data_IF_245008711273
#
_entry.id   IF_245008711273
#
_cell.length_a   1.000
_cell.length_b   1.000
_cell.length_c   1.000
_cell.angle_alpha   90.00
_cell.angle_beta   90.00
_cell.angle_gamma   90.00
#
_symmetry.space_group_name_H-M   'P 1'
#
loop_
_entity.id
_entity.type
_entity.pdbx_description
1 polymer ?
#
# COMPACT_ATOMS: atom_id res chain seq x y z
N UNK A 1 28.28 -11.61 21.70
CA UNK A 1 27.21 -12.38 21.94
C UNK A 1 26.24 -12.89 20.78
N UNK A 2 25.58 -14.02 20.57
CA UNK A 2 24.94 -14.08 19.59
C UNK A 2 23.70 -14.43 20.18
N UNK A 3 22.91 -13.24 19.91
CA UNK A 3 21.38 -13.38 20.19
C UNK A 3 20.38 -14.13 19.66
N UNK A 4 19.83 -14.66 20.53
CA UNK A 4 18.61 -15.96 19.96
C UNK A 4 17.76 -15.07 19.53
N UNK A 5 17.64 -14.95 18.72
CA UNK A 5 16.23 -14.33 17.55
C UNK A 5 14.87 -14.77 18.00
N UNK A 6 14.75 -16.06 17.92
CA UNK A 6 13.73 -16.91 17.88
C UNK A 6 13.29 -16.84 20.10
N UNK A 7 14.35 -16.89 20.61
CA UNK A 7 13.81 -15.97 22.16
C UNK A 7 13.22 -14.84 22.55
N UNK A 8 14.04 -14.06 21.27
CA UNK A 8 13.33 -12.51 21.81
C UNK A 8 12.19 -12.18 20.86
N UNK A 9 12.08 -12.80 19.20
CA UNK A 9 10.83 -12.93 19.13
C UNK A 9 9.48 -13.60 19.90
N UNK A 10 9.67 -14.76 20.60
CA UNK A 10 8.95 -15.74 21.38
C UNK A 10 8.57 -14.67 22.63
N UNK A 11 9.48 -13.99 23.29
CA UNK A 11 9.17 -12.93 24.08
C UNK A 11 8.70 -11.68 23.86
N UNK A 12 8.52 -10.98 22.52
CA UNK A 12 7.73 -10.03 22.14
C UNK A 12 6.44 -10.37 21.51
N UNK A 13 6.30 -11.94 21.34
CA UNK A 13 4.82 -12.22 21.26
C UNK A 13 4.10 -12.15 22.56
N UNK A 14 4.69 -13.11 23.26
CA UNK A 14 3.94 -13.08 24.50
C UNK A 14 4.07 -11.64 25.39
N UNK A 15 4.10 -10.60 25.16
CA UNK A 15 4.13 -9.33 25.76
C UNK A 15 2.85 -9.00 24.58
N UNK A 16 2.41 -9.35 23.02
CA UNK A 16 1.63 -8.57 22.49
C UNK A 16 0.36 -9.87 23.20
N UNK A 17 0.86 -10.78 23.29
CA UNK A 17 -0.63 -11.66 23.95
C UNK A 17 -1.13 -11.53 25.08
N UNK A 18 -0.11 -10.98 25.69
CA UNK A 18 -0.96 -10.39 27.15
C UNK A 18 -1.70 -9.09 27.05
N UNK A 19 -2.12 -8.49 26.58
CA UNK A 19 -3.12 -7.60 25.92
C UNK A 19 -4.53 -7.98 25.71
N UNK A 20 -4.40 -9.67 25.44
CA UNK A 20 -6.01 -10.01 25.52
C UNK A 20 -6.55 -10.42 26.70
N UNK A 21 -5.36 -10.21 28.19
CA UNK A 21 -5.91 -10.62 29.29
C UNK A 21 -5.94 -9.26 30.17
N UNK A 22 -5.71 -8.35 29.65
CA UNK A 22 -5.79 -7.18 30.10
C UNK A 22 -7.22 -6.45 29.75
N UNK A 23 -8.07 -6.59 30.64
CA UNK A 23 -9.53 -5.59 30.70
C UNK A 23 -9.06 -4.47 31.45
N UNK A 24 -8.28 -3.73 31.59
CA UNK A 24 -7.95 -2.30 32.01
C UNK A 24 -8.22 -1.48 31.01
N UNK A 25 -7.87 -0.65 31.09
CA UNK A 25 -7.36 0.73 30.78
C UNK A 25 -6.06 1.20 30.64
N UNK A 26 -5.52 0.68 29.41
CA UNK A 26 -4.20 0.68 28.75
C UNK A 26 -3.59 2.13 29.33
N UNK A 27 -3.09 3.06 29.86
CA UNK A 27 -2.27 4.00 29.91
C UNK A 27 -1.18 3.90 29.76
N UNK A 28 -0.51 2.93 29.59
CA UNK A 28 1.00 2.41 28.69
C UNK A 28 0.93 1.40 27.57
N UNK A 29 1.30 1.97 26.53
CA UNK A 29 1.34 1.43 25.29
C UNK A 29 2.88 0.90 25.04
N UNK A 30 3.88 1.57 25.52
CA UNK A 30 5.11 1.52 25.58
C UNK A 30 6.02 0.26 25.30
N UNK A 31 5.51 -0.91 26.32
CA UNK A 31 5.78 -2.49 26.71
C UNK A 31 5.55 -3.10 24.83
N UNK A 32 4.44 -2.61 24.36
CA UNK A 32 3.89 -3.08 23.33
C UNK A 32 4.58 -2.60 21.91
N UNK A 33 4.60 -1.27 21.96
CA UNK A 33 5.28 -0.46 20.95
C UNK A 33 6.80 -1.14 20.79
N UNK A 34 7.57 -1.19 21.72
CA UNK A 34 8.63 -1.79 21.93
C UNK A 34 8.61 -3.28 21.12
N UNK A 35 8.01 -3.92 21.99
CA UNK A 35 7.62 -5.36 21.66
C UNK A 35 7.35 -5.37 19.86
N UNK A 36 6.71 -4.76 19.32
CA UNK A 36 6.81 -4.29 17.60
C UNK A 36 7.95 -3.54 17.24
N UNK A 37 8.48 -3.06 17.49
CA UNK A 37 9.60 -2.63 17.12
C UNK A 37 10.98 -3.57 17.51
N UNK A 38 10.87 -4.74 18.20
CA UNK A 38 11.62 -5.74 18.10
C UNK A 38 11.56 -6.69 17.15
N UNK A 39 9.98 -6.92 17.10
CA UNK A 39 9.29 -7.91 15.79
C UNK A 39 9.91 -7.37 14.29
N UNK A 40 9.87 -5.70 14.25
CA UNK A 40 10.38 -5.31 12.68
C UNK A 40 12.20 -5.40 12.76
N UNK A 41 13.00 -5.03 13.94
CA UNK A 41 14.20 -5.44 13.43
C UNK A 41 14.38 -6.86 13.36
N UNK A 42 13.85 -7.97 13.10
CA UNK A 42 14.12 -8.83 12.78
C UNK A 42 13.31 -9.81 11.80
N UNK A 43 12.23 -9.48 11.71
CA UNK A 43 11.21 -10.00 10.24
C UNK A 43 11.47 -9.89 8.96
N UNK A 44 12.43 -8.27 8.79
CA UNK A 44 13.32 -8.06 7.28
C UNK A 44 13.81 -9.30 6.65
N UNK A 45 14.37 -10.27 7.60
CA UNK A 45 15.13 -11.59 6.85
C UNK A 45 14.09 -12.75 6.76
N UNK A 46 14.43 -13.11 5.51
CA UNK A 46 13.09 -14.16 4.92
C UNK A 46 12.88 -15.23 6.02
N UNK A 47 14.14 -16.22 6.29
CA UNK A 47 14.12 -16.94 7.57
C UNK A 47 13.36 -16.48 8.98
N UNK A 48 13.70 -15.47 9.16
CA UNK A 48 12.82 -14.80 10.32
C UNK A 48 11.81 -14.89 10.36
N UNK A 49 11.57 -13.94 9.50
CA UNK A 49 9.80 -14.35 9.05
C UNK A 49 8.98 -15.57 9.09
N UNK A 50 9.70 -16.30 8.04
CA UNK A 50 9.06 -17.60 8.03
C UNK A 50 9.15 -18.27 9.81
N UNK A 51 10.01 -18.16 10.12
CA UNK A 51 10.02 -18.56 11.72
C UNK A 51 9.16 -17.84 12.22
N UNK A 52 8.71 -16.56 12.72
CA UNK A 52 7.54 -15.76 13.02
C UNK A 52 6.48 -16.46 13.01
N UNK A 53 6.45 -16.59 11.74
CA UNK A 53 4.86 -17.07 11.18
C UNK A 53 4.45 -18.43 11.64
N UNK A 54 5.33 -19.05 12.25
CA UNK A 54 5.60 -20.79 12.41
C UNK A 54 4.82 -20.46 14.31
N UNK A 55 5.69 -19.31 14.73
CA UNK A 55 5.36 -19.14 16.56
C UNK A 55 3.85 -18.09 16.16
N UNK A 56 3.02 -18.22 15.36
CA UNK A 56 1.87 -17.71 15.33
C UNK A 56 1.51 -16.39 15.63
N UNK A 57 2.93 -15.77 14.60
CA UNK A 57 3.34 -14.14 14.99
C UNK A 57 2.24 -12.97 14.32
N UNK A 58 1.38 -13.95 12.99
CA UNK A 58 0.21 -13.14 12.35
C UNK A 58 -0.95 -12.87 13.51
N UNK A 59 -1.18 -13.92 14.07
CA UNK A 59 -2.08 -14.01 15.07
C UNK A 59 -2.07 -13.10 16.29
N UNK A 60 -0.60 -12.71 16.29
CA UNK A 60 -0.47 -11.71 17.76
C UNK A 60 -1.07 -10.45 16.79
N UNK A 61 0.09 -10.10 15.37
CA UNK A 61 -0.50 -9.19 14.63
C UNK A 61 -1.80 -8.49 14.76
N UNK A 62 -2.68 -9.39 14.24
CA UNK A 62 -4.00 -9.49 13.67
C UNK A 62 -4.69 -8.61 14.99
N UNK A 63 -4.54 -9.06 15.99
CA UNK A 63 -4.91 -8.08 17.51
C UNK A 63 -4.84 -6.88 17.11
N UNK A 64 -3.36 -6.09 17.20
CA UNK A 64 -2.85 -5.17 17.13
C UNK A 64 -3.46 -4.30 16.62
N UNK A 65 -3.78 -4.82 15.09
CA UNK A 65 -4.79 -3.93 13.56
C UNK A 65 -6.07 -3.77 14.13
N UNK A 66 -6.02 -3.85 15.53
CA UNK A 66 -7.86 -3.50 16.03
C UNK A 66 -7.70 -2.74 17.42
N UNK A 67 -6.35 -2.63 17.70
CA UNK A 67 -6.46 -1.90 18.79
C UNK A 67 -6.95 -0.46 18.63
N UNK A 68 -7.29 0.10 20.00
CA UNK A 68 -7.07 1.70 19.71
C UNK A 68 -6.08 2.31 19.51
N UNK A 69 -5.54 2.03 19.75
CA UNK A 69 -4.04 3.03 19.91
C UNK A 69 -3.39 3.02 18.43
N UNK A 70 -3.42 3.81 17.52
CA UNK A 70 -2.66 4.14 16.36
C UNK A 70 -1.47 3.53 16.18
N UNK A 71 -0.28 3.92 17.55
CA UNK A 71 0.85 3.09 17.53
C UNK A 71 0.82 2.11 17.01
N UNK A 72 0.24 1.09 18.37
CA UNK A 72 0.36 -0.32 17.88
C UNK A 72 -0.35 -0.73 16.33
N UNK A 73 -1.63 -0.09 15.84
CA UNK A 73 -1.85 -0.63 14.44
C UNK A 73 -0.98 -0.26 13.54
N UNK A 74 0.04 0.90 13.23
CA UNK A 74 0.57 1.17 12.24
C UNK A 74 1.94 0.29 12.01
N UNK A 75 2.38 0.05 13.79
CA UNK A 75 3.66 -1.06 13.57
C UNK A 75 3.21 -2.47 13.22
N UNK A 76 1.88 -3.07 13.48
CA UNK A 76 1.79 -4.16 13.26
C UNK A 76 1.47 -4.36 11.35
N UNK A 77 0.69 -3.36 11.09
CA UNK A 77 0.34 -3.38 10.07
C UNK A 77 2.26 -3.13 8.88
N UNK A 78 3.17 -2.56 9.86
CA UNK A 78 4.50 -2.47 8.99
C UNK A 78 5.21 -4.22 9.53
N UNK A 79 4.92 -4.67 10.18
CA UNK A 79 5.47 -6.22 10.35
C UNK A 79 4.60 -6.75 9.55
N UNK A 80 3.54 -6.95 9.36
CA UNK A 80 2.78 -7.37 8.34
C UNK A 80 3.31 -7.64 6.37
N UNK A 81 3.75 -6.27 6.59
CA UNK A 81 4.06 -5.50 4.98
C UNK A 81 5.80 -5.95 5.21
N UNK A 82 6.24 -6.15 6.16
CA UNK A 82 8.17 -6.68 5.97
C UNK A 82 7.50 -7.94 5.84
N UNK A 83 7.13 -8.71 6.74
CA UNK A 83 7.50 -10.28 6.92
C UNK A 83 6.70 -10.63 5.17
N UNK A 84 6.11 -10.00 4.28
CA UNK A 84 5.33 -10.28 3.51
C UNK A 84 6.07 -9.86 1.75
N UNK A 85 6.90 -8.96 2.49
CA UNK A 85 7.64 -8.86 1.14
C UNK A 85 8.65 -9.54 0.45
N UNK A 86 8.13 -9.66 -0.58
CA UNK A 86 8.95 -10.70 -1.76
C UNK A 86 8.99 -12.08 -1.09
N UNK A 87 8.37 -12.28 -0.08
CA UNK A 87 8.22 -13.80 0.50
C UNK A 87 6.40 -14.57 0.50
N UNK A 88 6.76 -15.08 -0.49
CA UNK A 88 5.64 -16.42 -0.88
C UNK A 88 4.85 -16.71 0.46
N UNK A 89 5.40 -17.42 1.29
CA UNK A 89 5.01 -18.17 2.48
C UNK A 89 4.73 -16.91 3.11
N UNK A 90 4.74 -16.20 3.49
CA UNK A 90 4.17 -15.29 4.38
C UNK A 90 2.90 -14.45 3.51
N UNK A 91 3.16 -14.32 2.48
CA UNK A 91 2.20 -13.98 1.74
C UNK A 91 0.89 -15.17 1.70
N UNK A 92 1.13 -15.81 1.33
CA UNK A 92 0.15 -17.62 1.25
C UNK A 92 -0.42 -17.31 3.05
N UNK A 93 0.58 -17.57 3.92
CA UNK A 93 -0.17 -17.33 5.26
C UNK A 93 -1.01 -15.98 5.43
N UNK A 94 -0.56 -14.95 5.03
CA UNK A 94 -1.49 -13.96 5.40
C UNK A 94 -3.14 -13.50 4.70
N UNK A 95 -2.86 -14.48 3.56
CA UNK A 95 -4.16 -15.13 3.16
C UNK A 95 -4.82 -15.69 3.85
N UNK A 96 -4.34 -16.83 3.99
CA UNK A 96 -4.98 -18.12 4.98
C UNK A 96 -5.54 -17.42 6.12
N UNK A 97 -5.03 -16.65 7.14
CA UNK A 97 -5.40 -15.80 8.36
C UNK A 97 -6.17 -14.49 7.86
N UNK A 98 -6.66 -14.55 6.55
CA UNK A 98 -7.35 -13.47 5.99
C UNK A 98 -7.20 -12.00 6.86
N UNK A 99 -5.61 -11.51 6.48
CA UNK A 99 -5.04 -10.16 7.12
C UNK A 99 -5.38 -9.32 5.74
N UNK A 100 -5.83 -9.72 4.77
CA UNK A 100 -5.85 -8.54 3.59
C UNK A 100 -7.14 -8.09 3.65
N UNK A 101 -8.23 -8.44 4.36
CA UNK A 101 -9.61 -7.46 4.35
C UNK A 101 -9.71 -6.33 5.39
N UNK A 102 -8.94 -6.81 6.48
CA UNK A 102 -8.63 -6.06 7.62
C UNK A 102 -8.29 -4.80 7.31
N UNK A 103 -6.46 -5.13 6.33
CA UNK A 103 -5.88 -4.58 5.98
C UNK A 103 -6.25 -3.28 5.18
N UNK A 104 -6.89 -3.57 4.23
CA UNK A 104 -7.70 -2.53 2.74
C UNK A 104 -9.28 -1.77 3.96
N UNK A 105 -9.56 -2.57 4.65
CA UNK A 105 -10.36 -1.47 5.31
C UNK A 105 -9.71 -0.23 6.51
N UNK A 106 -8.38 -1.07 7.25
CA UNK A 106 -7.55 0.55 7.57
C UNK A 106 -7.00 1.43 7.04
N UNK A 107 -6.36 0.85 5.49
CA UNK A 107 -5.80 1.72 4.55
C UNK A 107 -6.97 2.73 4.12
N UNK A 108 -7.96 2.34 3.87
CA UNK A 108 -9.31 3.10 3.72
C UNK A 108 -10.05 4.34 4.57
N UNK A 109 -9.97 3.62 6.26
CA UNK A 109 -10.93 4.04 7.12
C UNK A 109 -10.08 4.74 8.23
N UNK A 110 -8.96 4.21 8.90
CA UNK A 110 -8.40 4.72 10.10
C UNK A 110 -8.23 5.95 10.19
N UNK A 111 -8.39 6.37 11.47
CA UNK A 111 -8.29 7.83 11.50
C UNK A 111 -7.28 8.49 11.19
N UNK A 112 -6.31 7.41 11.32
CA UNK A 112 -4.86 8.36 11.48
C UNK A 112 -3.96 7.66 9.81
N UNK A 113 -3.41 8.70 9.62
CA UNK A 113 -2.95 8.66 8.15
C UNK A 113 -1.71 7.47 8.20
N UNK A 114 -0.66 7.81 9.05
CA UNK A 114 0.39 6.48 8.74
C UNK A 114 0.01 5.13 9.46
N UNK A 115 -1.36 5.20 10.01
CA UNK A 115 -2.10 4.07 9.83
C UNK A 115 -2.46 3.73 8.61
N UNK A 116 -3.03 4.22 7.79
CA UNK A 116 -3.79 4.05 6.17
C UNK A 116 -2.64 3.75 5.71
N UNK A 117 -1.42 4.65 5.74
CA UNK A 117 -0.11 4.38 4.40
C UNK A 117 0.44 2.90 5.10
N UNK A 118 0.98 2.62 5.98
CA UNK A 118 1.69 1.18 6.57
C UNK A 118 0.57 -0.01 6.23
N UNK A 119 -0.61 0.49 6.51
CA UNK A 119 -2.19 -0.54 6.19
C UNK A 119 -2.23 -0.96 4.20
N UNK A 120 -1.62 0.55 3.61
CA UNK A 120 -1.99 0.05 2.28
C UNK A 120 -0.29 -0.39 1.57
N UNK A 121 0.37 -0.17 2.53
CA UNK A 121 2.01 -0.87 2.38
C UNK A 121 1.84 -2.69 2.54
N UNK A 122 1.43 -3.02 3.42
CA UNK A 122 0.94 -4.48 3.85
C UNK A 122 -0.03 -4.91 2.96
N UNK A 123 -1.11 -4.04 2.36
CA UNK A 123 -1.73 -4.73 1.21
C UNK A 123 -1.26 -4.72 -0.02
N UNK A 124 -0.33 -3.81 -0.35
CA UNK A 124 1.08 -3.62 -1.69
C UNK A 124 1.75 -4.96 -1.08
N UNK A 125 2.22 -5.39 -0.57
CA UNK A 125 3.32 -6.40 -0.32
C UNK A 125 2.72 -7.80 -0.33
N UNK A 126 1.24 -8.21 0.37
CA UNK A 126 0.61 -9.21 0.64
C UNK A 126 -0.09 -9.51 -1.61
N UNK A 127 -0.35 -8.52 -2.20
CA UNK A 127 -0.51 -8.60 -2.83
C UNK A 127 0.04 -8.68 -4.47
N UNK A 128 1.63 -8.18 -4.46
CA UNK A 128 2.22 -8.05 -5.05
C UNK A 128 3.33 -9.45 -5.88
N UNK A 129 3.72 -9.60 -6.91
CA UNK A 129 4.50 -10.94 -6.86
C UNK A 129 3.69 -12.17 -6.81
N UNK A 130 2.26 -12.23 -6.42
CA UNK A 130 1.48 -13.25 -6.18
C UNK A 130 -0.35 -13.14 -6.30
N UNK A 131 -0.08 -14.11 -7.09
CA UNK A 131 -1.30 -14.68 -8.09
C UNK A 131 -2.24 -14.85 -7.04
N UNK A 132 -2.37 -15.59 -5.99
CA UNK A 132 -3.02 -15.76 -5.06
C UNK A 132 -3.54 -14.22 -4.03
N UNK A 133 -2.55 -13.76 -3.97
CA UNK A 133 -2.77 -11.63 -3.46
C UNK A 133 -3.89 -11.30 -4.00
N UNK A 134 -3.38 -11.43 -5.85
CA UNK A 134 -4.07 -10.60 -6.45
C UNK A 134 -5.51 -11.22 -7.10
N UNK A 135 -5.85 -12.43 -7.17
CA UNK A 135 -6.84 -13.15 -7.19
C UNK A 135 -7.90 -12.78 -5.53
N UNK A 136 -7.53 -12.69 -4.49
CA UNK A 136 -7.97 -12.00 -3.27
C UNK A 136 -8.40 -11.09 -3.70
N UNK A 137 -7.13 -10.01 -3.69
CA UNK A 137 -7.58 -9.02 -3.97
C UNK A 137 -8.67 -8.33 -4.55
N UNK A 138 -8.69 -8.83 -6.09
CA UNK A 138 -9.70 -8.63 -6.99
C UNK A 138 -11.07 -9.05 -5.98
N UNK A 139 -11.38 -10.45 -5.35
CA UNK A 139 -12.25 -10.54 -4.96
C UNK A 139 -13.01 -9.92 -4.03
N UNK A 140 -12.07 -9.23 -3.25
CA UNK A 140 -12.28 -8.21 -1.92
C UNK A 140 -12.77 -6.81 -2.56
N UNK A 141 -13.18 -6.73 -4.32
CA UNK A 141 -13.37 -5.23 -4.86
C UNK A 141 -12.21 -4.35 -4.61
N UNK A 142 -10.90 -5.28 -4.78
CA UNK A 142 -9.83 -4.07 -4.88
C UNK A 142 -9.02 -2.81 -5.66
N UNK A 143 -9.42 -3.06 -6.91
CA UNK A 143 -10.29 -2.52 -7.88
C UNK A 143 -10.66 -1.41 -7.30
N UNK A 144 -11.81 -1.28 -6.56
CA UNK A 144 -12.41 -0.14 -6.64
C UNK A 144 -12.01 0.74 -5.30
N UNK A 145 -11.11 -0.31 -4.16
CA UNK A 145 -10.58 0.24 -2.86
C UNK A 145 -9.32 1.21 -4.00
N UNK A 146 -8.39 0.94 -4.86
CA UNK A 146 -7.56 1.92 -5.30
C UNK A 146 -8.26 2.96 -5.86
N UNK A 147 -9.50 3.32 -6.21
CA UNK A 147 -9.94 4.64 -6.67
C UNK A 147 -10.36 5.22 -5.11
N UNK A 148 -10.58 4.94 -3.86
CA UNK A 148 -11.22 5.66 -2.76
C UNK A 148 -9.63 6.01 -2.17
N UNK A 149 -9.01 5.06 -1.89
CA UNK A 149 -7.26 5.34 -1.71
C UNK A 149 -6.77 6.50 -2.25
N UNK A 150 -6.50 6.32 -4.03
CA UNK A 150 -6.44 7.67 -4.34
C UNK A 150 -6.82 8.83 -4.40
N UNK A 151 -8.32 8.40 -3.93
CA UNK A 151 -8.87 10.24 -3.62
C UNK A 151 -8.49 10.77 -1.90
N UNK A 152 -7.70 9.76 -0.78
CA UNK A 152 -7.63 10.23 0.09
C UNK A 152 -6.51 11.50 0.48
N UNK A 153 -6.45 12.41 -0.36
CA UNK A 153 -5.52 13.52 -0.42
C UNK A 153 -4.13 13.47 0.66
N UNK A 154 -3.85 12.10 1.05
CA UNK A 154 -2.80 11.64 1.59
C UNK A 154 -1.85 11.54 0.65
N UNK A 155 -1.07 12.58 0.07
CA UNK A 155 0.22 12.51 -0.70
C UNK A 155 1.05 11.40 -0.82
N UNK A 156 1.57 10.92 0.25
CA UNK A 156 2.44 9.48 0.06
C UNK A 156 1.57 8.80 -0.05
N UNK A 157 0.59 8.42 0.24
CA UNK A 157 -0.50 7.37 -0.03
C UNK A 157 -1.20 6.99 -1.54
N UNK A 158 -1.29 8.37 -2.03
CA UNK A 158 -1.51 8.76 -3.58
C UNK A 158 -0.36 7.98 -3.96
N UNK A 159 1.04 8.14 -4.34
CA UNK A 159 2.34 8.06 -4.80
C UNK A 159 2.66 5.94 -4.59
N UNK A 160 2.08 5.91 -2.98
CA UNK A 160 2.03 4.07 -3.00
C UNK A 160 1.59 3.65 -4.04
N UNK A 161 0.17 4.21 -3.65
CA UNK A 161 -1.26 3.45 -4.60
C UNK A 161 -0.94 3.62 -6.27
N UNK A 162 -0.25 4.91 -6.54
CA UNK A 162 -0.10 4.92 -8.09
C UNK A 162 1.30 4.25 -8.47
N UNK A 163 1.88 3.96 -7.44
CA UNK A 163 3.46 3.28 -8.17
C UNK A 163 2.43 1.40 -8.06
N UNK A 164 2.04 0.95 -6.62
CA UNK A 164 0.74 -0.60 -6.87
C UNK A 164 0.22 -0.61 -8.40
N UNK A 165 -0.80 0.41 -8.24
CA UNK A 165 -1.46 0.42 -9.95
C UNK A 165 -0.87 0.05 -11.01
N UNK A 166 0.52 0.92 -11.27
CA UNK A 166 0.97 0.45 -12.38
C UNK A 166 1.95 -0.73 -12.21
N UNK A 167 2.25 -0.98 -11.14
CA UNK A 167 3.31 -2.53 -11.19
C UNK A 167 1.94 -3.64 -11.49
N UNK A 168 0.53 -3.31 -10.94
CA UNK A 168 -0.50 -4.26 -10.85
C UNK A 168 -0.76 -4.37 -12.89
N UNK A 169 -0.71 -3.47 -13.42
CA UNK A 169 -1.47 -3.48 -14.95
C UNK A 169 -0.18 -3.60 -15.68
N UNK A 170 0.73 -3.35 -15.65
CA UNK A 170 2.24 -4.01 -16.11
C UNK A 170 2.18 -5.36 -16.09
N UNK A 171 1.80 -5.79 -15.32
CA UNK A 171 1.83 -7.22 -15.20
C UNK A 171 0.54 -7.82 -15.42
N UNK A 172 0.08 -7.48 -15.36
CA UNK A 172 -1.86 -7.79 -15.56
C UNK A 172 -2.75 -7.16 -16.76
N UNK A 173 -2.18 -6.84 -17.58
CA UNK A 173 -2.51 -5.86 -18.98
C UNK A 173 -4.14 -6.18 -19.12
N UNK A 174 -4.88 -7.32 -18.66
CA UNK A 174 -6.16 -7.84 -18.76
C UNK A 174 -7.10 -6.85 -17.76
N UNK A 175 -6.59 -6.49 -16.73
CA UNK A 175 -6.72 -5.13 -15.79
C UNK A 175 -7.36 -4.28 -16.49
N UNK A 176 -7.01 -4.13 -17.10
CA UNK A 176 -7.19 -2.32 -18.16
C UNK A 176 -8.67 -2.50 -18.36
N UNK A 177 -9.05 -3.26 -18.81
CA UNK A 177 -10.95 -3.06 -19.37
C UNK A 177 -11.68 -3.02 -18.17
N UNK A 178 -11.30 -3.79 -17.13
CA UNK A 178 -11.80 -3.76 -15.72
C UNK A 178 -11.61 -1.89 -15.23
N UNK A 179 -10.75 -1.50 -15.28
CA UNK A 179 -10.27 -0.69 -14.74
C UNK A 179 -11.45 0.75 -15.99
N UNK A 180 -10.75 0.31 -16.84
CA UNK A 180 -12.02 1.62 -17.88
C UNK A 180 -12.86 1.64 -17.70
N UNK A 181 -13.48 0.28 -17.97
CA UNK A 181 -15.16 0.02 -17.28
C UNK A 181 -15.80 0.72 -16.01
N UNK A 182 -15.09 0.66 -14.77
CA UNK A 182 -15.04 1.37 -13.82
C UNK A 182 -14.79 3.01 -13.79
N UNK A 183 -14.42 3.81 -14.65
CA UNK A 183 -14.12 4.87 -14.78
C UNK A 183 -12.85 5.52 -14.23
N UNK A 184 -11.79 5.00 -14.67
CA UNK A 184 -10.71 5.23 -14.04
C UNK A 184 -9.95 6.19 -14.18
N UNK A 185 -10.23 6.05 -15.92
CA UNK A 185 -10.00 7.17 -16.64
C UNK A 185 -9.95 8.91 -16.62
N UNK A 186 -11.30 8.97 -15.88
CA UNK A 186 -12.01 10.11 -15.27
C UNK A 186 -11.29 10.32 -14.08
N UNK A 187 -11.47 9.47 -12.94
CA UNK A 187 -10.82 9.52 -12.06
C UNK A 187 -9.26 10.09 -11.94
N UNK A 188 -8.65 9.18 -12.43
CA UNK A 188 -7.23 10.15 -12.93
C UNK A 188 -7.22 11.31 -13.14
N UNK A 189 -7.96 11.57 -14.24
CA UNK A 189 -7.69 12.84 -14.94
C UNK A 189 -8.69 13.81 -13.54
N UNK A 190 -9.26 13.68 -12.88
CA UNK A 190 -9.71 14.67 -12.06
C UNK A 190 -8.67 15.15 -10.40
N UNK A 191 -8.10 14.20 -10.44
CA UNK A 191 -6.86 14.05 -9.73
C UNK A 191 -5.91 14.64 -10.06
N UNK A 192 -5.26 14.47 -11.46
CA UNK A 192 -4.75 15.18 -12.09
C UNK A 192 -5.11 16.68 -12.24
N UNK A 193 -6.04 17.06 -11.98
CA UNK A 193 -7.17 18.32 -12.14
C UNK A 193 -6.72 19.38 -10.67
N UNK A 194 -6.59 18.49 -9.43
CA UNK A 194 -6.50 19.04 -8.49
C UNK A 194 -5.25 19.84 -7.70
N UNK A 195 -5.48 20.40 -6.85
CA UNK A 195 -4.20 21.27 -6.42
C UNK A 195 -2.82 20.39 -7.03
N UNK A 196 -1.72 20.79 -6.98
CA UNK A 196 -0.40 20.28 -7.68
C UNK A 196 -0.02 19.94 -6.19
N UNK A 197 0.42 18.86 -6.62
CA UNK A 197 1.25 18.17 -5.71
C UNK A 197 2.11 17.12 -6.22
N UNK A 198 3.37 16.49 -5.19
CA UNK A 198 4.59 15.37 -5.77
C UNK A 198 3.26 14.41 -6.23
N UNK A 199 2.60 13.71 -5.75
CA UNK A 199 1.85 12.28 -6.46
C UNK A 199 1.56 13.36 -7.68
N UNK A 200 1.28 14.24 -8.22
CA UNK A 200 0.67 14.36 -9.97
C UNK A 200 1.84 13.24 -11.30
N UNK A 201 3.16 13.28 -10.62
CA UNK A 201 3.95 12.47 -12.01
C UNK A 201 3.27 11.03 -12.13
N UNK A 202 2.92 10.60 -10.34
CA UNK A 202 2.46 9.21 -10.24
C UNK A 202 1.44 8.81 -10.89
N UNK A 203 0.87 9.50 -10.70
CA UNK A 203 -0.90 10.07 -10.75
C UNK A 203 -0.61 9.80 -12.65
N UNK A 204 -0.06 10.65 -13.41
CA UNK A 204 0.22 10.52 -14.70
C UNK A 204 0.83 9.45 -15.12
N UNK A 205 1.70 9.29 -14.96
CA UNK A 205 2.29 7.86 -14.71
C UNK A 205 1.09 6.51 -15.33
N UNK A 206 0.24 6.73 -13.62
CA UNK A 206 -0.45 5.49 -14.01
C UNK A 206 -1.71 5.48 -15.13
N UNK A 207 -2.04 7.04 -15.46
CA UNK A 207 -2.99 7.74 -16.35
C UNK A 207 -1.92 6.98 -18.09
N UNK A 208 -1.22 7.28 -17.67
CA UNK A 208 -0.23 7.02 -19.17
C UNK A 208 -0.28 5.28 -19.10
N UNK A 209 0.26 4.75 -17.97
CA UNK A 209 0.17 3.14 -18.39
C UNK A 209 -1.54 2.96 -18.66
N UNK A 210 -2.33 3.41 -18.14
CA UNK A 210 -3.61 2.96 -18.31
C UNK A 210 -4.29 2.50 -20.13
N UNK A 211 -3.55 3.64 -20.67
CA UNK A 211 -3.89 4.60 -21.94
C UNK A 211 -2.83 3.63 -22.60
N UNK A 212 -1.78 3.30 -22.94
CA UNK A 212 -0.83 2.76 -23.45
C UNK A 212 -1.53 1.25 -24.45
N UNK A 213 -1.60 1.59 -25.90
CA UNK A 213 -1.90 0.11 -26.11
C UNK A 213 -3.02 0.19 -26.10
N UNK A 214 -4.12 1.10 -25.41
CA UNK A 214 -5.46 0.70 -25.12
C UNK A 214 -6.63 1.88 -25.42
N UNK A 215 -6.55 1.12 -26.79
CA UNK A 215 -8.03 3.06 -27.97
C UNK A 215 -9.14 2.84 -26.98
N UNK A 216 -9.85 2.24 -26.12
CA UNK A 216 -10.83 2.99 -25.55
C UNK A 216 -10.65 3.98 -24.74
N UNK A 217 -9.50 3.69 -23.69
CA UNK A 217 -8.75 4.45 -22.93
C UNK A 217 -8.24 6.03 -23.82
N UNK A 218 -7.94 5.85 -24.30
CA UNK A 218 -7.06 6.97 -25.13
C UNK A 218 -8.30 7.68 -26.05
N UNK A 219 -9.32 6.83 -26.33
CA UNK A 219 -10.42 8.09 -27.01
C UNK A 219 -11.09 8.77 -25.53
N UNK A 220 -11.40 8.00 -24.13
CA UNK A 220 -11.74 8.53 -23.05
C UNK A 220 -11.11 9.95 -23.02
N UNK A 221 -9.40 9.65 -23.07
CA UNK A 221 -8.48 11.32 -23.11
C UNK A 221 -9.12 12.44 -23.62
N UNK A 222 -9.72 11.89 -24.65
CA UNK A 222 -9.82 13.06 -25.57
C UNK A 222 -10.98 13.58 -25.52
N UNK A 223 -11.99 12.74 -24.95
CA UNK A 223 -13.25 13.57 -24.56
C UNK A 223 -12.98 15.39 -24.36
N UNK A 224 -13.43 15.75 -25.00
CA UNK A 224 -13.38 18.07 -24.75
C UNK A 224 -13.64 17.65 -22.91
N UNK A 225 -14.94 17.24 -22.57
CA UNK A 225 -15.75 17.43 -21.29
C UNK A 225 -14.14 17.30 -19.69
N UNK A 226 -13.63 16.49 -20.32
CA UNK A 226 -11.98 16.28 -19.66
C UNK A 226 -11.35 17.35 -19.30
N UNK A 227 -11.15 18.15 -20.33
CA UNK A 227 -10.34 19.16 -20.79
C UNK A 227 -8.79 18.92 -19.94
N UNK A 228 -8.09 17.82 -20.51
CA UNK A 228 -7.08 16.75 -19.94
C UNK A 228 -5.90 17.78 -20.94
N UNK A 229 -5.82 17.90 -22.29
CA UNK A 229 -4.88 18.71 -22.83
C UNK A 229 -4.68 19.71 -22.31
N UNK A 230 -5.58 20.77 -22.33
CA UNK A 230 -5.15 21.79 -21.81
C UNK A 230 -4.77 21.79 -19.76
N UNK A 231 -4.96 21.03 -19.26
CA UNK A 231 -4.79 20.91 -17.59
C UNK A 231 -3.29 20.57 -17.82
N UNK A 232 -2.98 19.76 -18.76
CA UNK A 232 -1.56 19.12 -19.20
C UNK A 232 -0.45 19.72 -19.67
N UNK A 233 -1.06 20.54 -20.79
CA UNK A 233 0.02 21.92 -21.30
C UNK A 233 0.16 23.38 -19.90
N UNK A 234 -0.82 23.38 -19.14
CA UNK A 234 -0.86 24.18 -17.53
C UNK A 234 0.47 23.78 -17.34
N UNK A 235 0.17 22.46 -16.39
CA UNK A 235 1.33 21.64 -15.35
C UNK A 235 2.41 21.35 -16.12
N UNK A 236 2.41 21.35 -17.27
CA UNK A 236 4.13 21.44 -18.25
C UNK A 236 4.77 23.17 -18.28
N UNK A 237 3.92 23.90 -18.26
CA UNK A 237 4.06 25.17 -18.17
C UNK A 237 4.80 25.56 -16.57
N UNK A 238 4.33 25.09 -15.48
CA UNK A 238 3.95 25.67 -14.29
C UNK A 238 5.54 24.65 -13.72
N UNK A 239 6.04 23.23 -14.43
CA UNK A 239 7.09 22.64 -13.91
C UNK A 239 8.11 23.16 -14.72
N UNK A 240 8.20 23.63 -15.59
CA UNK A 240 8.74 24.17 -16.37
C UNK A 240 9.63 25.82 -15.26
N UNK A 241 8.78 26.18 -14.95
CA UNK A 241 8.92 27.35 -14.07
C UNK A 241 10.32 27.43 -12.32
N UNK A 242 9.22 25.93 -11.88
CA UNK A 242 10.19 25.41 -11.07
C UNK A 242 11.82 24.71 -11.27
N UNK A 243 12.33 24.94 -10.96
CA UNK A 243 14.13 24.54 -10.77
C UNK A 243 14.19 23.26 -10.30
N UNK A 244 13.60 22.81 -9.53
CA UNK A 244 13.72 21.22 -9.05
C UNK A 244 13.22 20.03 -10.92
N UNK A 245 12.39 20.54 -11.44
CA UNK A 245 11.97 19.92 -12.73
C UNK A 245 12.69 20.39 -14.19
N UNK A 246 13.76 21.53 -13.83
CA UNK A 246 14.71 21.97 -15.04
C UNK A 246 15.70 21.35 -15.25
N UNK A 247 15.96 19.51 -14.94
CA UNK A 247 17.16 18.94 -15.29
C UNK A 247 16.22 17.74 -14.95
N UNK A 248 15.32 17.08 -15.73
CA UNK A 248 15.45 15.38 -15.84
C UNK A 248 15.66 15.62 -17.41
N UNK A 249 16.86 15.86 -18.23
CA UNK A 249 16.97 15.46 -19.67
C UNK A 249 16.42 13.96 -19.98
N UNK A 250 16.27 13.99 -21.21
CA UNK A 250 15.48 12.18 -21.57
C UNK A 250 16.31 11.57 -21.71
N UNK A 251 17.80 11.34 -21.13
CA UNK A 251 18.27 10.10 -21.40
C UNK A 251 18.72 9.06 -20.42
N UNK A 252 17.40 9.02 -19.00
CA UNK A 252 17.54 7.90 -18.24
C UNK A 252 16.46 7.17 -18.18
N UNK A 253 15.53 7.36 -19.60
CA UNK A 253 15.02 5.97 -19.64
C UNK A 253 15.30 4.74 -20.47
N UNK A 254 16.30 4.51 -20.16
CA UNK A 254 16.79 3.35 -21.36
C UNK A 254 16.79 1.92 -20.07
N UNK A 255 15.52 1.10 -20.74
CA UNK A 255 15.47 -0.32 -20.19
C UNK A 255 14.97 -0.48 -18.70
#
# INVERSE_FOLDING_TARGET
>A
MTVDIIKELSVALGTLNSMKESNSSFDDTSPYANALDTILEYVDNLDIANDFIKLNGFAALSICLRCPWEDLRWRAAEAIAVCCQNNPTCQAKALEDNLLQPLLKMAENDPNDECKIKAFYAVSCIVRESEQGLAKFISLDGLSFMLRVMQLTIVKLQIKASFFLSTLVSRHPELKDSLYKMGFVEQLVALIQSEHSQAHEHIISSLLLLITDFQPAIIECRRPELHLQSCLVRLAQELRKEEAYRVRSPEYYIF
#
